data_IF_535017084916
#
_entry.id   IF_535017084916
#
_cell.length_a   1.000
_cell.length_b   1.000
_cell.length_c   1.000
_cell.angle_alpha   90.00
_cell.angle_beta   90.00
_cell.angle_gamma   90.00
#
_symmetry.space_group_name_H-M   'P 1'
#
loop_
_entity.id
_entity.type
_entity.pdbx_description
1 polymer ?
#
# COMPACT_ATOMS: atom_id res chain seq x y z
N UNK A 1 0.33 -23.41 -9.56
CA UNK A 1 -0.91 -22.65 -8.51
C UNK A 1 -2.06 -22.69 -9.88
N UNK A 2 -3.01 -22.79 -10.18
CA UNK A 2 -3.71 -23.10 -11.31
C UNK A 2 -4.49 -21.23 -11.44
N UNK A 3 -4.70 -21.08 -13.01
CA UNK A 3 -4.63 -19.67 -13.22
C UNK A 3 -6.03 -18.88 -13.83
N UNK A 4 -7.10 -18.59 -12.66
CA UNK A 4 -8.06 -17.66 -13.59
C UNK A 4 -7.99 -16.52 -14.00
N UNK A 5 -7.64 -16.13 -15.19
CA UNK A 5 -8.16 -15.31 -16.11
C UNK A 5 -6.70 -14.37 -16.09
N UNK A 6 -5.88 -14.30 -16.85
CA UNK A 6 -4.67 -13.39 -17.42
C UNK A 6 -3.66 -14.16 -18.19
N UNK A 7 -3.27 -14.17 -19.47
CA UNK A 7 -1.80 -14.65 -20.13
C UNK A 7 -0.45 -14.54 -18.92
N UNK A 8 -0.30 -15.95 -18.59
CA UNK A 8 0.97 -16.14 -17.95
C UNK A 8 1.53 -14.82 -17.38
N UNK A 9 0.92 -14.50 -16.46
CA UNK A 9 1.75 -13.85 -15.02
C UNK A 9 3.08 -14.87 -15.24
N UNK A 10 4.31 -14.21 -16.33
CA UNK A 10 5.61 -14.70 -15.52
C UNK A 10 5.90 -14.14 -14.21
N UNK A 11 7.25 -15.19 -14.59
CA UNK A 11 7.58 -15.06 -12.48
C UNK A 11 8.28 -13.90 -12.27
N UNK A 12 8.58 -12.91 -12.99
CA UNK A 12 8.86 -11.31 -12.97
C UNK A 12 7.63 -10.40 -12.16
N UNK A 13 6.23 -10.96 -12.92
CA UNK A 13 4.74 -10.34 -11.97
C UNK A 13 4.91 -10.73 -10.43
N UNK A 14 5.76 -12.61 -10.07
CA UNK A 14 5.37 -12.70 -8.92
C UNK A 14 6.46 -11.90 -7.83
N UNK A 15 7.72 -11.74 -9.02
CA UNK A 15 9.22 -11.29 -7.87
C UNK A 15 8.52 -9.59 -7.77
N UNK A 16 7.65 -9.05 -8.82
CA UNK A 16 7.53 -7.36 -8.30
C UNK A 16 6.60 -7.48 -7.20
N UNK A 17 5.74 -8.48 -7.35
CA UNK A 17 4.87 -8.15 -5.55
C UNK A 17 5.75 -8.66 -4.36
N UNK A 18 6.58 -9.41 -4.69
CA UNK A 18 7.43 -10.08 -3.46
C UNK A 18 8.25 -8.41 -3.22
N UNK A 19 8.89 -7.81 -4.46
CA UNK A 19 9.80 -6.98 -3.95
C UNK A 19 9.30 -5.83 -3.10
N UNK A 20 7.33 -5.86 -3.65
CA UNK A 20 6.83 -4.43 -2.92
C UNK A 20 6.46 -5.49 -1.59
N UNK A 21 5.78 -6.15 -1.28
CA UNK A 21 5.68 -6.40 -0.03
C UNK A 21 7.36 -6.62 0.96
N UNK A 22 8.24 -6.77 0.61
CA UNK A 22 9.53 -6.81 1.54
C UNK A 22 10.00 -5.34 1.56
N UNK A 23 9.67 -4.19 0.89
CA UNK A 23 9.97 -2.97 0.51
C UNK A 23 8.80 -2.64 1.35
N UNK A 24 7.62 -2.68 1.92
CA UNK A 24 6.21 -2.43 2.38
C UNK A 24 6.52 -2.69 4.09
N UNK A 25 7.08 -4.00 3.87
CA UNK A 25 7.34 -4.40 5.46
C UNK A 25 8.31 -4.28 6.47
N UNK A 26 9.31 -3.71 5.78
CA UNK A 26 10.72 -2.60 6.12
C UNK A 26 10.49 -1.68 6.39
N UNK A 27 9.92 -1.03 5.34
CA UNK A 27 9.18 0.82 5.84
C UNK A 27 8.26 0.98 6.61
N UNK A 28 6.99 -0.02 7.02
CA UNK A 28 6.59 0.27 8.04
C UNK A 28 7.12 -0.14 9.25
N UNK A 29 7.59 -1.21 9.34
CA UNK A 29 8.64 -1.46 10.78
C UNK A 29 9.08 -0.47 11.20
N UNK A 30 10.00 0.30 10.19
CA UNK A 30 10.75 1.25 10.94
C UNK A 30 9.90 2.71 11.56
N UNK A 31 8.59 2.85 10.72
CA UNK A 31 7.81 4.10 10.95
C UNK A 31 7.27 3.75 12.31
N UNK A 32 6.93 1.81 12.36
CA UNK A 32 6.09 1.56 13.61
C UNK A 32 7.37 1.73 14.94
N UNK A 33 8.98 1.32 14.98
CA UNK A 33 9.61 1.68 16.05
C UNK A 33 9.49 3.07 15.97
N UNK A 34 9.60 4.27 15.44
CA UNK A 34 9.11 5.42 15.78
C UNK A 34 8.19 6.13 16.34
N UNK A 35 7.22 5.08 16.45
CA UNK A 35 6.46 5.09 17.31
C UNK A 35 4.66 5.80 16.15
N UNK A 36 4.98 6.17 15.10
CA UNK A 36 4.38 6.44 13.91
C UNK A 36 2.88 5.71 14.15
N UNK A 37 1.78 6.30 13.83
CA UNK A 37 0.56 5.72 13.50
C UNK A 37 0.54 5.28 12.25
N UNK A 38 -0.05 4.00 12.23
CA UNK A 38 -0.22 3.54 10.66
C UNK A 38 -0.73 4.20 9.79
N UNK A 39 -1.78 5.78 9.83
CA UNK A 39 -2.05 6.42 9.22
C UNK A 39 -0.84 7.70 8.39
N UNK A 40 -0.42 7.88 9.25
CA UNK A 40 1.09 8.55 9.14
C UNK A 40 2.20 8.30 8.44
N UNK A 41 2.70 6.75 8.75
CA UNK A 41 3.11 5.60 8.11
C UNK A 41 2.81 5.47 6.98
N UNK A 42 1.75 4.99 6.19
CA UNK A 42 1.32 5.05 5.39
C UNK A 42 1.60 6.23 4.34
N UNK A 43 0.93 7.53 4.56
CA UNK A 43 1.71 8.66 3.76
C UNK A 43 2.92 9.03 3.68
N UNK A 44 3.58 9.03 4.62
CA UNK A 44 5.22 8.86 4.36
C UNK A 44 5.33 7.93 3.47
N UNK A 45 5.67 6.88 3.68
CA UNK A 45 5.90 5.96 2.78
C UNK A 45 4.89 6.13 0.91
N UNK A 46 4.12 6.33 0.83
CA UNK A 46 3.49 6.78 -0.26
C UNK A 46 4.04 8.04 -1.00
N UNK A 47 4.30 8.59 0.12
CA UNK A 47 5.08 10.17 -0.18
C UNK A 47 6.73 10.09 -0.82
N UNK A 48 6.92 8.85 -0.31
CA UNK A 48 8.56 8.94 0.15
C UNK A 48 9.33 9.15 -1.33
N UNK A 49 10.44 9.41 -1.58
CA UNK A 49 11.08 9.22 -2.72
C UNK A 49 12.01 7.53 -3.00
N UNK A 50 11.93 7.06 -1.67
CA UNK A 50 12.30 5.34 -2.05
C UNK A 50 11.25 4.79 -2.37
N UNK A 51 9.96 5.25 -2.24
CA UNK A 51 8.66 4.70 -2.72
C UNK A 51 8.36 4.80 -4.50
N UNK A 52 9.01 6.06 -4.94
CA UNK A 52 8.66 6.80 -6.64
C UNK A 52 9.80 5.86 -7.11
N UNK A 53 10.79 5.72 -6.75
CA UNK A 53 12.06 4.92 -7.27
C UNK A 53 11.93 3.50 -7.92
N UNK A 54 10.77 3.14 -7.32
CA UNK A 54 10.46 1.21 -7.20
C UNK A 54 9.68 1.31 -8.61
N UNK A 55 9.92 0.11 -9.30
CA UNK A 55 8.78 -0.27 -10.60
C UNK A 55 7.53 -0.46 -9.95
N UNK A 56 7.44 -0.52 -8.73
CA UNK A 56 5.59 -0.70 -8.30
C UNK A 56 4.87 0.66 -8.24
N UNK A 57 5.82 1.59 -8.05
CA UNK A 57 4.96 3.10 -7.95
C UNK A 57 4.18 3.44 -9.05
N UNK A 58 4.68 2.60 -10.23
CA UNK A 58 4.09 3.11 -11.34
C UNK A 58 2.54 2.51 -11.24
N UNK A 59 2.61 1.82 -10.40
CA UNK A 59 1.10 0.54 -10.26
C UNK A 59 -0.30 1.11 -9.89
N UNK A 60 -1.83 1.38 -10.61
CA UNK A 60 -2.77 1.98 -10.29
C UNK A 60 -3.65 1.69 -9.04
N UNK A 61 -2.89 2.36 -7.96
CA UNK A 61 -4.20 1.95 -6.66
C UNK A 61 -2.99 1.85 -5.23
N UNK A 62 -2.49 2.87 -5.27
CA UNK A 62 -1.40 3.77 -4.52
C UNK A 62 -2.16 3.58 -3.33
N UNK A 63 -3.58 4.27 -2.92
CA UNK A 63 -3.51 4.38 -1.86
C UNK A 63 -4.21 3.27 -0.96
N UNK A 64 -3.80 1.87 -1.61
CA UNK A 64 -4.03 0.53 -0.89
C UNK A 64 -2.79 0.42 -0.11
N UNK A 65 -1.47 1.40 -0.09
CA UNK A 65 -0.86 1.28 1.13
C UNK A 65 -1.65 1.31 2.13
N UNK A 66 -1.97 2.32 2.53
CA UNK A 66 -2.82 2.58 3.43
C UNK A 66 -3.44 1.21 4.27
N UNK A 67 -4.64 0.31 3.32
CA UNK A 67 -4.69 -0.99 4.31
C UNK A 67 -3.77 -2.02 4.63
N UNK A 68 -2.48 -2.19 3.66
CA UNK A 68 -1.51 -2.62 3.82
C UNK A 68 -0.84 -2.58 5.06
N UNK A 69 -0.17 -1.16 5.07
CA UNK A 69 0.57 -0.63 6.37
C UNK A 69 -0.51 -1.10 8.00
N UNK A 70 -2.04 -0.74 7.59
CA UNK A 70 -2.92 -1.17 8.67
C UNK A 70 -2.66 -2.57 9.08
N UNK A 71 -3.15 -3.31 8.47
CA UNK A 71 -2.48 -4.87 8.16
C UNK A 71 -1.17 -4.88 9.44
N UNK A 72 0.01 -5.01 8.39
CA UNK A 72 1.21 -5.15 9.05
C UNK A 72 0.97 -4.55 10.17
N UNK A 73 0.76 -3.31 11.26
CA UNK A 73 0.79 -2.94 11.96
C UNK A 73 -0.13 -3.95 13.12
N UNK A 74 -1.32 -3.75 13.01
CA UNK A 74 -1.77 -4.71 13.58
C UNK A 74 -1.19 -5.94 13.86
N UNK A 75 -0.20 -6.62 12.89
CA UNK A 75 0.40 -7.99 12.92
C UNK A 75 1.46 -7.63 13.53
N UNK A 76 2.02 -6.47 13.66
CA UNK A 76 3.08 -6.11 15.15
C UNK A 76 2.77 -6.11 16.45
N UNK A 77 1.16 -5.48 16.63
CA UNK A 77 0.63 -5.44 17.76
C UNK A 77 0.15 -6.37 18.19
N UNK A 78 0.23 -8.01 17.37
CA UNK A 78 -0.42 -9.30 18.07
C UNK A 78 -1.86 -9.07 17.48
N UNK A 79 -2.36 -8.38 17.04
CA UNK A 79 -3.80 -8.46 16.36
C UNK A 79 -4.10 -9.14 15.17
N UNK A 80 -4.97 -10.37 15.20
CA UNK A 80 -5.66 -10.94 14.20
C UNK A 80 -6.71 -10.33 12.94
N UNK A 81 -7.51 -9.94 14.39
CA UNK A 81 -8.97 -8.87 12.92
C UNK A 81 -9.18 -7.68 13.48
N UNK A 82 -9.48 -6.98 12.86
CA UNK A 82 -10.16 -5.72 13.24
C UNK A 82 -11.54 -5.63 12.85
N UNK A 83 -12.10 -5.05 14.26
CA UNK A 83 -13.95 -4.90 14.47
C UNK A 83 -14.51 -4.36 13.25
N UNK A 84 -15.52 -4.07 13.03
CA UNK A 84 -16.54 -3.51 11.81
C UNK A 84 -15.80 -2.52 11.57
N UNK A 85 -16.34 -1.34 12.89
CA UNK A 85 -15.51 0.36 13.06
C UNK A 85 -14.45 0.32 12.43
N UNK A 86 -13.13 -0.17 13.10
CA UNK A 86 -12.10 0.00 12.77
C UNK A 86 -11.57 -0.61 10.97
N UNK A 87 -12.55 -1.66 10.75
CA UNK A 87 -12.49 -1.83 8.70
C UNK A 87 -12.87 -0.43 7.88
N UNK A 88 -13.78 0.05 8.65
CA UNK A 88 -15.10 0.96 7.95
C UNK A 88 -14.13 1.98 7.94
N UNK A 89 -13.12 2.49 9.36
CA UNK A 89 -12.56 3.23 9.36
C UNK A 89 -11.24 3.47 8.25
N UNK A 90 -10.70 2.39 8.17
CA UNK A 90 -9.38 2.12 7.68
C UNK A 90 -10.05 2.33 5.87
N UNK A 91 -11.12 1.74 5.49
CA UNK A 91 -11.71 1.83 3.99
C UNK A 91 -11.56 3.35 3.66
N UNK A 92 -12.21 4.08 4.69
CA UNK A 92 -12.33 5.76 4.56
C UNK A 92 -11.25 6.46 4.49
N UNK A 93 -10.00 5.78 5.47
CA UNK A 93 -8.56 6.54 5.36
C UNK A 93 -7.84 6.50 3.55
N UNK A 94 -8.02 5.16 3.05
CA UNK A 94 -7.92 4.89 1.97
C UNK A 94 -8.34 5.61 1.00
N UNK A 95 -9.59 5.74 1.14
CA UNK A 95 -10.45 6.79 -0.25
C UNK A 95 -10.08 8.64 0.09
N UNK A 96 -9.27 8.67 1.32
CA UNK A 96 -8.71 9.97 1.61
C UNK A 96 -7.76 10.00 0.71
N UNK A 97 -7.06 8.76 1.09
CA UNK A 97 -5.67 9.00 0.38
C UNK A 97 -6.06 9.04 -0.95
N UNK A 98 -6.79 8.35 -1.80
CA UNK A 98 -6.69 8.13 -3.12
C UNK A 98 -7.17 10.00 -3.56
N UNK A 99 -8.13 10.20 -3.14
CA UNK A 99 -7.85 12.21 -3.19
C UNK A 99 -7.00 12.41 -2.99
N UNK A 100 -5.91 12.18 -1.82
CA UNK A 100 -4.89 13.78 -1.71
C UNK A 100 -3.90 13.04 -3.11
N UNK A 101 -3.70 11.88 -3.12
CA UNK A 101 -2.75 11.53 -4.41
C UNK A 101 -3.11 11.92 -5.55
N UNK A 102 -4.53 11.77 -5.89
CA UNK A 102 -5.05 12.11 -7.17
C UNK A 102 -4.85 13.95 -7.13
N UNK A 103 -5.04 14.78 -6.06
CA UNK A 103 -4.36 15.99 -6.08
C UNK A 103 -2.84 16.30 -6.70
N UNK A 104 -2.16 15.41 -6.35
CA UNK A 104 -0.43 15.57 -6.14
C UNK A 104 -0.11 15.00 -7.61
N UNK A 105 -1.11 14.20 -8.24
CA UNK A 105 -0.31 13.76 -9.71
C UNK A 105 -1.40 14.60 -10.94
N UNK A 106 -1.86 15.71 -10.83
CA UNK A 106 -2.41 15.95 -12.02
C UNK A 106 -3.69 15.24 -12.55
N UNK A 107 -4.46 15.85 -13.38
CA UNK A 107 -5.28 14.77 -14.38
C UNK A 107 -4.70 13.64 -15.11
N UNK A 108 -5.43 12.23 -14.94
CA UNK A 108 -4.82 11.07 -15.76
C UNK A 108 -5.39 11.43 -16.97
N UNK A 109 -4.49 10.87 -17.76
CA UNK A 109 -4.62 11.08 -19.24
C UNK A 109 -5.44 10.08 -19.66
N UNK A 110 -6.46 9.69 -20.32
CA UNK A 110 -7.33 8.50 -20.82
C UNK A 110 -6.28 7.76 -21.17
N UNK A 111 -7.16 6.77 -21.05
CA UNK A 111 -6.77 4.83 -21.46
C UNK A 111 -6.84 5.58 -23.18
N UNK A 112 -5.79 4.89 -24.06
CA UNK A 112 -5.28 4.99 -25.29
C UNK A 112 -5.88 3.76 -26.10
#
# INVERSE_FOLDING_TARGET
>A
MVPGHGPVTDLSGVDAVRRYWQFLDGAARRHFEKRDSASLAARRIAQSDEFREQPFAKWDGQERITINVHAIYRGLMGRRRAGTLARLNVLRKTALMARDLSSTLGPRPPPG
#
